data_IF_353168818459
#
_entry.id   IF_353168818459
#
_cell.length_a   1.000
_cell.length_b   1.000
_cell.length_c   1.000
_cell.angle_alpha   90.00
_cell.angle_beta   90.00
_cell.angle_gamma   90.00
#
_symmetry.space_group_name_H-M   'P 1'
#
loop_
_entity.id
_entity.type
_entity.pdbx_description
1 polymer ?
#
# COMPACT_ATOMS: atom_id res chain seq x y z
N UNK A 1 -44.47 -19.39 -44.80
CA UNK A 1 -44.56 -19.24 -43.77
C UNK A 1 -43.48 -19.40 -43.15
N UNK A 2 -42.60 -20.62 -43.03
CA UNK A 2 -41.19 -20.39 -41.96
C UNK A 2 -40.01 -19.56 -42.65
N UNK A 3 -40.20 -18.82 -43.89
CA UNK A 3 -39.51 -17.89 -44.21
C UNK A 3 -39.34 -16.46 -43.25
N UNK A 4 -40.38 -15.99 -42.73
CA UNK A 4 -40.74 -14.96 -42.00
C UNK A 4 -40.19 -15.16 -40.11
N UNK A 5 -40.30 -16.65 -40.11
CA UNK A 5 -39.72 -17.08 -39.02
C UNK A 5 -38.08 -17.01 -38.61
N UNK A 6 -37.60 -17.65 -39.70
CA UNK A 6 -36.23 -17.54 -39.56
C UNK A 6 -35.53 -15.98 -39.93
N UNK A 7 -36.73 -15.19 -40.38
CA UNK A 7 -36.22 -13.58 -40.34
C UNK A 7 -36.45 -13.13 -39.56
N UNK A 8 -37.37 -13.38 -38.44
CA UNK A 8 -37.68 -12.97 -37.52
C UNK A 8 -36.78 -13.52 -35.96
N UNK A 9 -36.01 -14.63 -36.34
CA UNK A 9 -35.35 -15.35 -34.81
C UNK A 9 -33.27 -14.75 -35.47
N UNK A 10 -33.16 -14.25 -36.87
CA UNK A 10 -32.14 -13.73 -37.30
C UNK A 10 -32.22 -12.14 -36.56
N UNK A 11 -33.29 -11.64 -36.75
CA UNK A 11 -33.31 -10.01 -36.42
C UNK A 11 -33.14 -10.17 -34.98
N UNK A 12 -33.98 -11.25 -34.05
CA UNK A 12 -33.44 -10.97 -32.65
C UNK A 12 -32.43 -11.62 -31.63
N UNK A 13 -31.73 -12.47 -32.77
CA UNK A 13 -30.26 -12.48 -32.27
C UNK A 13 -29.30 -11.33 -32.73
N UNK A 14 -29.40 -10.57 -33.60
CA UNK A 14 -29.02 -9.21 -34.01
C UNK A 14 -28.71 -8.77 -32.96
N UNK A 15 -30.38 -8.45 -31.89
CA UNK A 15 -30.79 -7.49 -31.58
C UNK A 15 -30.21 -7.72 -29.84
N UNK A 16 -30.31 -9.01 -29.57
CA UNK A 16 -29.84 -9.72 -28.39
C UNK A 16 -28.01 -9.61 -28.06
N UNK A 17 -27.41 -9.69 -29.45
CA UNK A 17 -25.61 -9.61 -29.79
C UNK A 17 -25.25 -8.43 -29.39
N UNK A 18 -26.47 -7.24 -30.07
CA UNK A 18 -25.88 -5.60 -30.07
C UNK A 18 -26.26 -5.47 -28.42
N UNK A 19 -27.17 -5.64 -27.74
CA UNK A 19 -27.51 -4.96 -26.36
C UNK A 19 -26.41 -5.99 -25.22
N UNK A 20 -26.11 -7.27 -25.76
CA UNK A 20 -25.26 -7.37 -25.15
C UNK A 20 -23.50 -6.89 -25.00
N UNK A 21 -23.15 -6.34 -26.24
CA UNK A 21 -22.24 -6.13 -26.80
C UNK A 21 -22.16 -4.69 -26.17
N UNK A 22 -23.14 -4.13 -25.96
CA UNK A 22 -23.28 -2.29 -25.38
C UNK A 22 -23.33 -2.69 -23.92
N UNK A 23 -23.81 -3.69 -23.33
CA UNK A 23 -23.51 -4.06 -21.68
C UNK A 23 -22.46 -4.01 -21.41
N UNK A 24 -21.76 -5.30 -21.87
CA UNK A 24 -20.10 -5.38 -21.79
C UNK A 24 -19.27 -4.26 -22.22
N UNK A 25 -19.44 -3.58 -22.91
CA UNK A 25 -18.71 -2.15 -23.46
C UNK A 25 -18.87 -1.15 -21.76
N UNK A 26 -19.92 -0.97 -21.78
CA UNK A 26 -21.10 -0.14 -19.97
C UNK A 26 -19.87 -1.04 -19.08
N UNK A 27 -20.06 -1.96 -18.71
CA UNK A 27 -19.46 -2.81 -17.41
C UNK A 27 -17.95 -2.31 -17.39
N UNK A 28 -17.24 -2.79 -19.13
CA UNK A 28 -15.24 -2.26 -19.15
C UNK A 28 -15.38 -1.31 -19.07
N UNK A 29 -16.46 0.23 -18.85
CA UNK A 29 -16.17 1.33 -19.14
C UNK A 29 -16.21 1.66 -17.91
N UNK A 30 -17.02 1.04 -17.02
CA UNK A 30 -17.36 1.25 -15.62
C UNK A 30 -15.95 1.05 -14.99
N UNK A 31 -15.56 -0.21 -15.22
CA UNK A 31 -14.84 -0.97 -14.26
C UNK A 31 -12.97 0.06 -14.68
N UNK A 32 -12.92 0.39 -15.85
CA UNK A 32 -12.13 1.36 -16.41
C UNK A 32 -11.97 2.33 -15.06
N UNK A 33 -13.05 2.69 -15.49
CA UNK A 33 -13.57 4.05 -14.29
C UNK A 33 -13.51 4.06 -12.82
N UNK A 34 -13.53 2.79 -12.43
CA UNK A 34 -13.34 2.37 -11.02
C UNK A 34 -12.00 1.96 -10.80
N UNK A 35 -11.25 1.08 -11.72
CA UNK A 35 -9.70 1.09 -11.23
C UNK A 35 -8.62 2.33 -11.61
N UNK A 36 -9.26 3.62 -12.41
CA UNK A 36 -8.68 4.40 -12.40
C UNK A 36 -9.08 5.76 -11.58
N UNK A 37 -9.54 5.18 -10.54
CA UNK A 37 -9.59 5.50 -8.65
C UNK A 37 -8.35 5.24 -8.32
N UNK A 38 -6.88 6.71 -8.35
CA UNK A 38 -5.96 6.39 -7.88
C UNK A 38 -5.24 5.48 -7.06
N UNK A 39 -6.32 5.42 -5.92
CA UNK A 39 -6.65 4.41 -4.43
C UNK A 39 -6.62 3.25 -5.16
N UNK A 40 -7.08 2.54 -5.71
CA UNK A 40 -6.70 1.56 -6.01
C UNK A 40 -5.97 0.65 -6.82
N UNK A 41 -5.24 1.55 -7.49
CA UNK A 41 -4.28 1.23 -8.49
C UNK A 41 -3.18 1.29 -7.47
N UNK A 42 -3.00 2.08 -6.92
CA UNK A 42 -1.82 2.19 -5.89
C UNK A 42 -1.65 0.47 -4.53
N UNK A 43 -3.39 0.53 -3.97
CA UNK A 43 -2.78 -0.31 -3.33
C UNK A 43 -2.47 -1.99 -3.90
N UNK A 44 -3.75 -2.34 -5.30
CA UNK A 44 -3.28 -2.96 -6.28
C UNK A 44 -1.53 -3.74 -6.32
N UNK A 45 -0.91 -2.80 -6.78
CA UNK A 45 0.77 -2.76 -7.20
C UNK A 45 1.19 -2.67 -6.07
N UNK A 46 0.96 -2.14 -4.50
CA UNK A 46 1.24 -2.43 -3.10
C UNK A 46 1.56 -3.82 -2.97
N UNK A 47 -0.16 -4.38 -3.21
CA UNK A 47 -0.18 -6.25 -2.88
C UNK A 47 0.78 -6.69 -4.07
N UNK A 48 0.82 -6.52 -5.30
CA UNK A 48 1.11 -7.31 -6.41
C UNK A 48 2.91 -7.51 -5.97
N UNK A 49 3.43 -6.40 -5.60
CA UNK A 49 4.87 -6.15 -5.19
C UNK A 49 5.77 -6.99 -4.04
N UNK A 50 4.45 -6.27 -2.78
CA UNK A 50 4.73 -7.02 -1.56
C UNK A 50 4.64 -8.53 -1.44
N UNK A 51 3.87 -9.11 -2.38
CA UNK A 51 3.62 -10.89 -2.45
C UNK A 51 5.11 -11.31 -3.53
N UNK A 52 5.50 -10.70 -4.08
CA UNK A 52 6.20 -11.07 -5.25
C UNK A 52 8.17 -10.57 -4.48
N UNK A 53 8.02 -9.64 -3.56
CA UNK A 53 9.11 -9.40 -2.67
C UNK A 53 9.03 -10.35 -1.87
N UNK A 54 7.71 -10.74 -1.03
CA UNK A 54 7.83 -11.69 0.32
C UNK A 54 8.43 -13.09 -0.31
N UNK A 55 8.41 -13.15 -1.35
CA UNK A 55 8.93 -14.68 -1.76
C UNK A 55 10.61 -14.73 -2.13
N UNK A 56 10.93 -13.35 -2.25
CA UNK A 56 12.20 -13.33 -3.02
C UNK A 56 13.01 -12.95 -1.26
N UNK A 57 12.51 -12.89 -0.21
CA UNK A 57 12.87 -12.46 1.14
C UNK A 57 12.65 -13.95 1.36
N UNK A 58 11.58 -14.68 1.12
CA UNK A 58 11.75 -16.33 1.77
C UNK A 58 13.02 -17.40 1.08
N UNK A 59 13.08 -16.63 -0.08
CA UNK A 59 14.02 -17.85 -0.99
C UNK A 59 15.59 -17.35 -0.48
N UNK A 60 15.66 -16.06 -0.09
CA UNK A 60 17.33 -15.40 0.87
C UNK A 60 17.38 -16.03 1.98
N UNK A 61 16.15 -16.62 2.68
CA UNK A 61 16.43 -16.63 3.98
C UNK A 61 16.38 -18.35 3.67
N UNK A 62 15.67 -19.18 3.38
CA UNK A 62 15.23 -20.38 3.24
C UNK A 62 16.48 -21.02 2.24
N UNK A 63 16.80 -20.29 1.23
CA UNK A 63 18.01 -21.18 0.24
C UNK A 63 19.40 -20.84 0.82
N UNK A 64 19.52 -19.61 1.49
CA UNK A 64 21.11 -18.85 1.43
C UNK A 64 21.36 -18.93 3.36
N UNK A 65 20.78 -18.32 3.98
CA UNK A 65 20.95 -17.86 5.61
C UNK A 65 20.40 -19.57 6.16
N UNK A 66 19.48 -19.84 6.10
CA UNK A 66 19.24 -21.31 6.65
C UNK A 66 20.25 -22.41 6.47
N UNK A 67 20.77 -22.40 5.11
CA UNK A 67 21.88 -23.33 4.74
C UNK A 67 22.77 -22.89 5.89
N UNK A 68 23.39 -21.99 5.46
CA UNK A 68 24.60 -20.97 6.09
C UNK A 68 24.82 -21.34 7.48
N UNK A 69 23.36 -20.92 8.14
CA UNK A 69 23.17 -20.97 9.57
C UNK A 69 23.17 -22.71 9.81
N UNK A 70 22.75 -23.74 9.87
CA UNK A 70 23.17 -24.97 9.64
C UNK A 70 24.25 -25.25 9.38
N UNK A 71 25.13 -24.91 8.73
CA UNK A 71 26.81 -25.14 8.98
C UNK A 71 27.28 -24.52 9.67
N UNK A 72 27.20 -23.70 10.59
CA UNK A 72 27.92 -22.84 11.74
C UNK A 72 27.40 -23.40 12.83
N UNK A 73 26.10 -24.41 12.46
CA UNK A 73 25.59 -24.41 14.12
C UNK A 73 25.74 -25.73 14.33
N UNK A 74 25.76 -27.08 13.33
CA UNK A 74 26.19 -28.23 13.27
C UNK A 74 24.70 -29.16 12.47
N UNK A 75 23.81 -28.48 11.87
CA UNK A 75 22.85 -29.07 11.59
C UNK A 75 21.03 -28.88 11.88
N UNK A 76 21.16 -27.43 12.39
CA UNK A 76 19.98 -27.09 13.45
C UNK A 76 18.54 -27.90 12.62
N UNK A 77 18.30 -29.18 11.71
CA UNK A 77 16.60 -29.33 11.43
C UNK A 77 15.97 -29.95 12.72
N UNK A 78 15.25 -28.75 13.23
CA UNK A 78 14.30 -29.03 13.86
C UNK A 78 12.84 -29.90 13.60
N UNK A 79 12.98 -30.04 12.21
CA UNK A 79 11.60 -30.72 11.25
C UNK A 79 11.85 -32.41 11.75
N UNK A 80 12.63 -32.74 11.70
CA UNK A 80 12.96 -34.41 11.80
C UNK A 80 11.88 -34.44 13.41
N UNK A 81 11.42 -33.74 14.59
CA UNK A 81 11.33 -34.03 15.94
C UNK A 81 9.87 -34.18 15.34
N UNK A 82 9.40 -35.62 16.21
CA UNK A 82 8.34 -36.04 16.04
C UNK A 82 7.69 -37.38 17.47
N UNK A 83 6.67 -37.02 17.67
CA UNK A 83 6.10 -37.64 18.87
C UNK A 83 5.14 -38.32 18.15
N UNK A 84 5.31 -40.31 18.68
CA UNK A 84 4.48 -40.38 18.14
C UNK A 84 3.44 -41.00 19.62
N UNK A 85 2.33 -41.10 19.02
CA UNK A 85 1.26 -41.59 20.44
C UNK A 85 0.15 -42.35 19.93
N UNK A 86 0.03 -43.63 20.09
CA UNK A 86 -0.39 -44.39 19.81
C UNK A 86 -0.30 -44.45 18.09
N UNK A 87 -1.61 -44.67 17.03
CA UNK A 87 -1.09 -44.42 15.38
C UNK A 87 -0.73 -43.37 14.75
N UNK A 88 -0.80 -41.73 15.75
CA UNK A 88 -0.90 -40.77 15.28
C UNK A 88 0.56 -40.18 15.53
N UNK A 89 1.13 -39.37 14.51
CA UNK A 89 2.35 -39.06 14.80
C UNK A 89 2.33 -37.63 14.76
N UNK A 90 2.73 -37.24 15.59
CA UNK A 90 2.72 -35.45 15.79
C UNK A 90 4.21 -34.99 15.18
N UNK A 91 4.59 -33.95 14.28
CA UNK A 91 5.55 -33.59 13.54
C UNK A 91 5.42 -32.09 14.26
N UNK A 92 5.97 -31.39 15.32
CA UNK A 92 5.71 -30.84 16.16
C UNK A 92 7.19 -29.78 16.13
N UNK A 93 8.36 -30.55 15.18
CA UNK A 93 9.75 -30.34 14.64
C UNK A 93 8.70 -28.82 13.59
N UNK A 94 8.31 -29.32 12.94
CA UNK A 94 8.07 -28.77 11.82
C UNK A 94 7.62 -27.38 11.77
N UNK A 95 6.72 -26.95 13.13
CA UNK A 95 5.97 -25.86 13.41
C UNK A 95 7.52 -25.24 14.54
N UNK A 96 8.05 -25.83 15.03
CA UNK A 96 9.09 -25.14 15.69
C UNK A 96 10.07 -24.26 14.35
N UNK A 97 10.39 -25.24 13.68
CA UNK A 97 11.19 -24.83 12.50
C UNK A 97 10.50 -23.59 11.79
N UNK A 98 9.15 -23.64 11.62
CA UNK A 98 8.48 -22.65 10.88
C UNK A 98 8.43 -21.37 11.61
N UNK A 99 8.61 -21.71 12.91
CA UNK A 99 8.66 -20.03 13.79
C UNK A 99 9.52 -19.49 13.89
N UNK A 100 10.75 -20.22 13.66
CA UNK A 100 12.52 -20.00 13.38
C UNK A 100 12.48 -19.44 12.30
N UNK A 101 12.14 -20.10 11.41
CA UNK A 101 12.42 -19.39 9.77
C UNK A 101 11.51 -18.20 9.96
N UNK A 102 10.63 -17.77 10.20
CA UNK A 102 9.85 -16.63 10.43
C UNK A 102 10.18 -15.39 11.22
N UNK A 103 10.93 -15.76 12.38
CA UNK A 103 12.01 -15.12 13.21
C UNK A 103 13.81 -14.54 12.43
N UNK A 104 13.80 -15.69 11.67
CA UNK A 104 14.76 -14.94 10.60
C UNK A 104 14.73 -14.16 9.60
N UNK A 105 13.35 -14.29 8.98
CA UNK A 105 12.59 -13.78 7.80
C UNK A 105 12.39 -12.20 8.22
N UNK A 106 12.35 -12.01 9.47
CA UNK A 106 11.67 -10.77 10.27
C UNK A 106 12.81 -9.71 10.69
N UNK A 107 13.73 -10.47 10.60
CA UNK A 107 15.40 -10.03 11.38
C UNK A 107 15.67 -9.43 9.21
N UNK A 108 16.10 -10.72 9.11
CA UNK A 108 16.31 -10.22 7.66
C UNK A 108 15.34 -8.90 6.70
N UNK A 109 13.95 -8.90 6.59
CA UNK A 109 13.53 -7.79 6.64
C UNK A 109 13.79 -6.56 6.95
N UNK A 110 13.90 -6.53 8.62
CA UNK A 110 14.56 -5.51 9.22
C UNK A 110 15.78 -5.08 9.33
N UNK A 111 16.65 -6.04 8.69
CA UNK A 111 18.18 -5.74 8.44
C UNK A 111 18.19 -5.04 6.99
N UNK A 112 17.36 -5.31 6.10
CA UNK A 112 17.18 -4.69 4.56
C UNK A 112 16.47 -3.21 4.58
N UNK A 113 15.78 -2.83 5.39
CA UNK A 113 14.83 -1.57 5.35
C UNK A 113 15.65 -1.09 6.09
N UNK A 114 16.68 -1.43 7.39
CA UNK A 114 18.11 -0.37 8.02
C UNK A 114 18.66 -0.09 7.10
N UNK A 115 18.96 -1.46 6.27
CA UNK A 115 19.90 -0.79 5.26
C UNK A 115 19.70 0.49 4.36
N UNK A 116 18.68 0.01 4.34
CA UNK A 116 17.85 1.52 2.74
C UNK A 116 17.55 2.79 3.57
N UNK A 117 17.57 2.36 4.89
CA UNK A 117 17.35 3.77 5.45
C UNK A 117 18.76 4.31 5.93
N UNK A 118 19.65 3.72 5.97
CA UNK A 118 21.10 3.81 5.97
C UNK A 118 21.60 4.66 4.85
N UNK A 119 21.69 3.99 3.64
CA UNK A 119 21.84 5.04 2.06
C UNK A 119 20.93 5.81 2.13
N UNK A 120 20.07 5.65 2.30
CA UNK A 120 19.05 7.05 1.98
C UNK A 120 19.70 8.39 3.20
N UNK A 121 20.02 7.77 4.14
CA UNK A 121 20.26 8.68 4.95
C UNK A 121 21.63 9.76 4.75
N UNK A 122 22.40 8.58 4.05
CA UNK A 122 24.12 9.05 3.71
C UNK A 122 23.74 9.73 2.52
N UNK A 123 22.76 9.71 1.84
CA UNK A 123 22.44 10.38 0.37
C UNK A 123 21.98 11.68 0.75
N UNK A 124 21.46 11.77 1.76
CA UNK A 124 21.31 13.37 2.58
C UNK A 124 21.60 14.11 2.93
N UNK A 125 23.79 13.78 2.72
CA UNK A 125 24.44 14.40 3.35
C UNK A 125 25.52 14.64 2.49
N UNK A 126 25.07 14.56 1.28
CA UNK A 126 26.22 14.49 -0.20
C UNK A 126 25.69 15.29 -1.43
N UNK A 127 24.30 15.77 -1.03
CA UNK A 127 23.60 16.66 -2.06
C UNK A 127 24.03 18.40 -1.61
N UNK A 128 23.79 19.23 -2.22
CA UNK A 128 24.09 20.78 -1.41
C UNK A 128 22.52 20.90 -1.47
N UNK A 129 21.83 21.01 -0.30
CA UNK A 129 20.65 20.98 -0.09
C UNK A 129 19.22 20.49 -0.77
N UNK A 130 18.84 19.27 -1.04
CA UNK A 130 17.23 18.84 -2.00
C UNK A 130 16.78 20.22 -0.95
N UNK A 131 16.04 21.06 -1.73
CA UNK A 131 14.70 22.22 -0.90
C UNK A 131 14.11 21.54 -0.31
N UNK A 132 13.97 22.07 0.76
CA UNK A 132 13.05 21.69 1.75
C UNK A 132 11.88 20.99 1.11
N UNK A 133 11.50 20.10 1.55
CA UNK A 133 9.89 19.55 1.25
C UNK A 133 8.79 20.88 0.87
N UNK A 134 8.78 20.81 -0.06
CA UNK A 134 7.69 22.22 -0.93
C UNK A 134 6.81 22.29 -0.11
N UNK A 135 6.28 22.72 1.47
CA UNK A 135 5.27 23.13 2.01
C UNK A 135 4.29 22.53 0.64
N UNK A 136 3.30 21.56 1.15
CA UNK A 136 2.15 21.16 0.07
C UNK A 136 1.57 21.93 -0.17
N UNK A 137 0.94 22.63 -1.33
CA UNK A 137 0.28 23.51 -1.59
C UNK A 137 -1.01 23.86 -0.52
N UNK A 138 -1.90 23.32 0.17
CA UNK A 138 -2.15 22.97 0.93
C UNK A 138 -1.70 23.27 2.29
N UNK A 139 -0.18 23.23 2.53
CA UNK A 139 0.21 23.68 3.92
C UNK A 139 0.63 24.93 3.71
N UNK A 140 0.76 25.74 2.83
CA UNK A 140 1.30 26.62 2.50
C UNK A 140 -0.38 27.64 2.24
N UNK A 141 -1.04 27.25 2.07
CA UNK A 141 -3.15 28.02 1.74
C UNK A 141 -2.66 27.64 3.07
N UNK A 142 -2.71 27.07 4.22
CA UNK A 142 -3.37 26.89 5.44
C UNK A 142 -2.25 28.18 6.33
N UNK A 143 -1.01 28.37 5.97
CA UNK A 143 -0.40 29.35 6.21
C UNK A 143 -0.69 30.77 6.28
N UNK A 144 -1.14 30.89 5.01
CA UNK A 144 -1.85 32.13 4.58
C UNK A 144 -3.34 32.46 5.10
N UNK A 145 -4.17 31.57 4.93
CA UNK A 145 -5.31 31.84 5.55
C UNK A 145 -5.18 31.71 7.18
N UNK A 146 -4.42 31.01 8.02
CA UNK A 146 -4.18 31.85 9.66
C UNK A 146 -3.07 32.87 9.97
N UNK A 147 -2.62 33.78 8.26
CA UNK A 147 -1.63 34.96 8.80
C UNK A 147 -3.35 35.91 8.13
N UNK A 148 -3.76 35.57 7.37
CA UNK A 148 -4.82 36.76 7.15
C UNK A 148 -6.08 36.65 8.45
N UNK A 149 -6.72 35.65 8.62
CA UNK A 149 -7.02 35.63 10.71
C UNK A 149 -6.72 36.28 10.77
N UNK A 150 -5.41 36.08 11.61
CA UNK A 150 -4.94 36.94 12.61
C UNK A 150 -4.79 38.54 11.91
N UNK A 151 -4.67 38.47 10.53
CA UNK A 151 -4.42 40.17 10.66
C UNK A 151 -6.08 40.73 10.72
N UNK A 152 -7.35 40.07 10.51
CA UNK A 152 -8.22 40.52 10.34
C UNK A 152 -9.02 40.43 11.84
N UNK A 153 -8.31 39.67 12.47
CA UNK A 153 -8.37 39.76 14.13
C UNK A 153 -7.93 40.77 14.49
N UNK A 154 -6.64 41.53 14.54
CA UNK A 154 -5.97 42.89 14.75
C UNK A 154 -6.73 44.00 14.33
N UNK A 155 -7.31 43.79 13.25
CA UNK A 155 -8.23 44.81 12.75
C UNK A 155 -9.02 45.77 13.34
N UNK A 156 -9.97 44.23 13.88
CA UNK A 156 -10.90 44.24 14.49
C UNK A 156 -10.75 44.88 16.03
N UNK A 157 -9.70 44.91 17.04
CA UNK A 157 -9.83 44.44 18.09
C UNK A 157 -8.73 46.45 17.83
N UNK A 158 -8.72 46.91 16.49
CA UNK A 158 -8.11 47.95 16.51
C UNK A 158 -9.09 49.28 16.66
N UNK A 159 -10.15 48.83 15.80
CA UNK A 159 -11.05 49.22 15.79
C UNK A 159 -12.02 49.28 17.09
N UNK A 160 -12.12 48.26 17.40
CA UNK A 160 -13.08 48.80 19.39
C UNK A 160 -12.17 49.79 20.31
N UNK A 161 -10.68 50.11 19.60
CA UNK A 161 -10.24 50.88 20.56
C UNK A 161 -10.05 52.50 20.33
N UNK A 162 -10.78 52.89 19.07
CA UNK A 162 -11.17 53.85 18.68
C UNK A 162 -12.97 54.23 19.03
N UNK A 163 -13.21 53.57 19.96
CA UNK A 163 -14.62 54.06 20.19
C UNK A 163 -14.88 54.15 21.44
N UNK A 164 -13.69 54.86 22.43
CA UNK A 164 -13.73 54.89 23.90
C UNK A 164 -13.97 56.53 23.94
N UNK A 165 -15.71 56.52 25.12
CA UNK A 165 -15.64 58.23 25.20
C UNK A 165 -15.24 58.82 25.41
N UNK A 166 -15.54 59.71 24.64
CA UNK A 166 -15.08 61.49 25.02
C UNK A 166 -16.19 62.06 26.11
N UNK A 167 -15.93 61.30 27.36
CA UNK A 167 -16.83 61.71 28.43
C UNK A 167 -16.05 62.30 29.63
N UNK A 168 -14.96 63.28 29.69
CA UNK A 168 -15.47 64.31 31.09
C UNK A 168 -14.58 65.76 30.34
N UNK A 169 -15.76 66.24 29.92
CA UNK A 169 -15.12 67.76 29.98
C UNK A 169 -16.41 68.35 30.84
#
# INVERSE_FOLDING_TARGET
MAKIEKEKINKKMKDEMKKAQKDAKKEMSEFKKFISKGNVVDMAVGVIIGGAFGKIVTSLVNDIITPAIGIIIGGLNFSNLSIQIGEAKIMYGNFIQTVIDFLIIAICIFSVIRIFERVKNRNKKEEPAPEAPKKSAEVLLLEEIRDLMKNNVNEIEGQEKMEEPIAKG
#
